data_IF_279571385330
#
_entry.id   IF_279571385330
#
_cell.length_a   1.000
_cell.length_b   1.000
_cell.length_c   1.000
_cell.angle_alpha   90.00
_cell.angle_beta   90.00
_cell.angle_gamma   90.00
#
_symmetry.space_group_name_H-M   'P 1'
#
loop_
_entity.id
_entity.type
_entity.pdbx_description
1 polymer ?
#
# COMPACT_ATOMS: atom_id res chain seq x y z
N UNK A 1 15.41 6.77 -8.67
CA UNK A 1 16.50 6.29 -8.95
C UNK A 1 15.33 5.17 -9.82
N UNK A 2 16.01 4.56 -10.62
CA UNK A 2 15.74 3.47 -11.37
C UNK A 2 16.58 2.11 -11.93
N UNK A 3 16.23 1.19 -11.93
CA UNK A 3 16.53 0.03 -11.99
C UNK A 3 16.40 -1.13 -12.30
N UNK A 4 16.93 -2.64 -11.96
CA UNK A 4 16.63 -4.01 -11.46
C UNK A 4 17.07 -3.83 -10.24
N UNK A 5 16.43 -4.34 -8.99
CA UNK A 5 16.97 -4.32 -7.94
C UNK A 5 17.58 -3.38 -7.14
N UNK A 6 17.22 -1.92 -7.46
CA UNK A 6 18.05 -1.16 -6.59
C UNK A 6 17.30 -1.09 -5.26
N UNK A 7 18.63 -1.09 -4.11
CA UNK A 7 18.22 -0.82 -2.92
C UNK A 7 18.77 0.22 -2.16
N UNK A 8 17.84 0.97 -1.27
CA UNK A 8 18.15 2.20 -0.33
C UNK A 8 18.31 2.31 0.63
N UNK A 9 19.17 2.28 1.73
CA UNK A 9 19.28 2.21 2.83
C UNK A 9 19.38 3.67 3.54
N UNK A 10 18.65 4.18 4.37
CA UNK A 10 18.61 5.53 5.16
C UNK A 10 18.40 5.43 6.44
N UNK A 11 18.88 6.51 7.66
CA UNK A 11 18.25 7.00 8.39
C UNK A 11 16.40 7.55 8.02
N UNK A 12 16.69 8.43 6.89
CA UNK A 12 15.41 9.17 6.43
C UNK A 12 15.17 9.03 5.08
N UNK A 13 14.38 8.49 4.23
CA UNK A 13 14.85 8.83 3.11
C UNK A 13 13.61 9.74 2.06
N UNK A 14 13.91 10.40 1.65
CA UNK A 14 13.20 11.31 0.04
C UNK A 14 13.44 10.88 -0.98
N UNK A 15 12.64 10.44 -1.64
CA UNK A 15 12.37 9.81 -2.40
C UNK A 15 11.13 10.42 -4.01
N UNK A 16 11.89 11.16 -5.03
CA UNK A 16 10.69 12.03 -5.53
C UNK A 16 10.45 11.38 -6.56
N UNK A 17 11.06 10.17 -7.06
CA UNK A 17 10.16 8.92 -8.21
C UNK A 17 11.39 7.82 -8.00
N UNK A 18 10.97 6.74 -7.87
CA UNK A 18 11.19 5.43 -7.79
C UNK A 18 10.29 4.48 -8.65
N UNK A 19 11.40 4.21 -10.02
CA UNK A 19 10.96 3.15 -11.02
C UNK A 19 11.89 1.92 -10.97
N UNK A 20 10.92 0.64 -11.22
CA UNK A 20 12.04 -0.07 -11.49
C UNK A 20 11.35 -2.09 -11.30
N UNK A 21 12.10 -2.60 -11.60
CA UNK A 21 11.94 -4.20 -11.01
C UNK A 21 12.58 -4.56 -9.26
N UNK A 22 11.89 -4.81 -8.98
CA UNK A 22 12.31 -5.59 -7.20
C UNK A 22 12.67 -3.96 -6.49
N UNK A 23 12.15 -2.99 -6.70
CA UNK A 23 13.23 -1.88 -5.71
C UNK A 23 13.03 -1.91 -4.05
N UNK A 24 13.92 -1.94 -3.55
CA UNK A 24 13.90 -1.94 -2.11
C UNK A 24 14.35 -0.89 -1.26
N UNK A 25 13.28 -0.25 0.18
CA UNK A 25 13.56 0.53 0.59
C UNK A 25 13.90 0.25 2.40
N UNK A 26 14.77 0.58 2.72
CA UNK A 26 14.48 0.28 4.37
C UNK A 26 15.02 2.20 4.38
N UNK A 27 14.03 2.38 5.21
CA UNK A 27 13.98 3.69 6.02
C UNK A 27 13.44 4.05 7.43
N UNK A 28 13.74 5.07 8.05
CA UNK A 28 12.64 5.63 9.22
C UNK A 28 12.77 6.82 9.63
N UNK A 29 12.28 7.53 9.18
CA UNK A 29 11.18 7.42 8.04
C UNK A 29 11.47 7.32 6.94
N UNK A 30 9.81 6.90 5.70
CA UNK A 30 10.33 7.31 4.52
C UNK A 30 9.55 7.76 3.78
N UNK A 31 9.70 9.43 2.78
CA UNK A 31 8.78 9.73 1.78
C UNK A 31 8.80 9.07 0.50
N UNK A 32 7.81 8.84 -0.55
CA UNK A 32 8.02 8.53 -1.82
C UNK A 32 6.84 9.15 -2.52
N UNK A 33 7.49 10.29 -3.57
CA UNK A 33 6.60 10.44 -4.39
C UNK A 33 5.86 9.83 -5.34
N UNK A 34 6.53 9.35 -6.18
CA UNK A 34 5.93 8.00 -7.26
C UNK A 34 6.41 6.98 -6.69
N UNK A 35 6.26 5.82 -6.58
CA UNK A 35 6.67 4.42 -6.99
C UNK A 35 6.13 3.68 -8.23
N UNK A 36 6.85 2.95 -8.98
CA UNK A 36 6.72 2.51 -10.23
C UNK A 36 7.11 1.06 -10.29
N UNK A 37 6.34 -0.09 -10.69
CA UNK A 37 6.84 -1.15 -10.77
C UNK A 37 6.69 -2.66 -10.70
N UNK A 38 7.48 -3.37 -10.54
CA UNK A 38 6.89 -4.87 -10.76
C UNK A 38 7.60 -5.17 -9.18
N UNK A 39 7.23 -6.12 -8.13
CA UNK A 39 7.47 -6.30 -6.97
C UNK A 39 8.10 -5.33 -6.38
N UNK A 40 7.63 -3.78 -6.36
CA UNK A 40 8.87 -3.12 -5.14
C UNK A 40 8.25 -3.57 -3.79
N UNK A 41 8.98 -3.33 -2.86
CA UNK A 41 9.17 -3.46 -1.67
C UNK A 41 9.95 -2.12 -0.76
N UNK A 42 8.57 -2.17 0.40
CA UNK A 42 8.97 -0.97 1.30
C UNK A 42 9.43 -1.66 3.10
N UNK A 43 10.30 -1.32 3.46
CA UNK A 43 10.31 -1.71 4.84
C UNK A 43 10.48 -0.62 5.71
N UNK A 44 9.83 0.12 6.44
CA UNK A 44 9.65 1.45 7.22
C UNK A 44 8.91 1.66 8.58
N UNK A 45 9.46 1.87 9.95
CA UNK A 45 8.67 2.26 10.72
C UNK A 45 7.39 3.20 10.62
N UNK A 46 7.54 4.50 9.58
CA UNK A 46 6.47 4.82 9.20
C UNK A 46 6.53 5.26 7.60
N UNK A 47 5.98 5.17 6.45
CA UNK A 47 6.19 5.01 4.86
C UNK A 47 4.85 6.63 5.49
N UNK A 48 5.40 7.29 3.68
CA UNK A 48 4.10 8.26 3.25
C UNK A 48 4.46 8.21 2.00
N UNK A 49 3.55 7.80 1.24
CA UNK A 49 3.34 7.35 -0.47
C UNK A 49 2.64 8.18 -1.43
N UNK A 50 2.89 8.98 -1.77
CA UNK A 50 2.10 9.84 -3.01
C UNK A 50 1.50 9.43 -4.03
N UNK A 51 1.76 8.31 -4.95
CA UNK A 51 1.28 7.26 -5.42
C UNK A 51 2.19 5.80 -5.94
N UNK A 52 1.76 5.03 -5.63
CA UNK A 52 2.13 3.58 -6.07
C UNK A 52 1.73 3.06 -6.91
N UNK A 53 1.96 2.68 -8.33
CA UNK A 53 1.40 2.03 -9.40
C UNK A 53 2.23 0.47 -9.56
N UNK A 54 1.93 -0.53 -9.86
CA UNK A 54 2.78 -1.73 -10.55
C UNK A 54 1.71 -2.57 -10.23
N UNK A 55 2.70 -4.20 -10.34
CA UNK A 55 2.52 -5.48 -9.78
C UNK A 55 3.08 -5.39 -9.05
N UNK A 56 2.42 -6.24 -7.96
CA UNK A 56 3.07 -6.96 -6.90
C UNK A 56 3.55 -5.94 -6.05
N UNK A 57 3.47 -4.77 -5.79
CA UNK A 57 3.91 -3.77 -4.75
C UNK A 57 3.16 -4.96 -3.14
N UNK A 58 4.43 -4.45 -2.65
CA UNK A 58 4.70 -5.13 -0.80
C UNK A 58 4.67 -4.06 -0.39
N UNK A 59 4.27 -3.28 0.76
CA UNK A 59 4.41 -2.22 1.17
C UNK A 59 4.16 -3.08 2.83
N UNK A 60 5.25 -2.51 4.26
CA UNK A 60 5.41 -3.28 5.10
C UNK A 60 5.52 -2.31 5.83
N UNK A 61 4.83 -1.29 6.94
CA UNK A 61 5.32 -0.91 7.79
C UNK A 61 4.51 -0.63 9.05
N UNK A 62 4.93 0.14 10.27
CA UNK A 62 4.14 0.26 11.45
C UNK A 62 2.81 0.78 11.08
N UNK A 63 3.39 2.03 10.34
CA UNK A 63 2.16 3.04 10.27
C UNK A 63 2.36 3.40 8.51
N UNK A 64 1.52 2.78 7.88
CA UNK A 64 1.56 3.64 6.46
C UNK A 64 0.45 4.47 5.86
N UNK A 65 1.01 5.50 5.23
CA UNK A 65 0.13 6.59 4.28
C UNK A 65 0.36 6.29 2.87
N UNK A 66 -0.71 5.87 2.54
CA UNK A 66 -0.97 5.36 1.07
C UNK A 66 -2.12 6.54 0.48
N UNK A 67 -1.39 7.91 -0.89
CA UNK A 67 -2.56 8.29 -1.23
C UNK A 67 -3.38 7.77 -2.19
N UNK A 68 -2.88 7.08 -3.55
CA UNK A 68 -2.72 6.15 -4.08
C UNK A 68 -2.43 4.88 -4.44
N UNK A 69 -2.90 3.89 -4.33
CA UNK A 69 -2.08 2.50 -4.79
C UNK A 69 -2.95 1.58 -6.04
N UNK A 70 -2.59 1.62 -7.22
CA UNK A 70 -3.10 1.00 -8.40
C UNK A 70 -2.26 -0.41 -8.89
N UNK A 71 -2.92 -1.36 -9.15
CA UNK A 71 -2.12 -2.16 -9.86
C UNK A 71 -3.06 -3.58 -10.21
N UNK A 72 -1.83 -4.66 -10.45
CA UNK A 72 -2.18 -5.90 -10.39
C UNK A 72 -1.80 -6.39 -9.21
N UNK A 73 -2.15 -6.98 -7.91
CA UNK A 73 -1.94 -7.92 -6.89
C UNK A 73 -1.47 -7.07 -5.91
N UNK A 74 -1.87 -5.38 -5.89
CA UNK A 74 -1.23 -4.20 -4.50
C UNK A 74 -1.63 -5.28 -3.30
N UNK A 75 -0.35 -5.61 -2.34
CA UNK A 75 -0.47 -5.58 -1.39
C UNK A 75 0.14 -4.67 -0.05
N UNK A 76 -1.03 -4.65 1.01
CA UNK A 76 -0.15 -3.70 2.27
C UNK A 76 -0.28 -4.32 3.17
N UNK A 77 0.49 -4.17 4.07
CA UNK A 77 0.66 -4.84 5.42
C UNK A 77 1.35 -3.81 6.30
N UNK A 78 0.30 -3.07 7.78
CA UNK A 78 0.92 -2.48 8.41
C UNK A 78 0.06 -2.74 9.63
N UNK A 79 0.89 -2.36 10.68
CA UNK A 79 -0.21 -2.29 12.24
C UNK A 79 -1.47 -1.09 11.85
N UNK A 80 -0.67 -0.27 11.03
CA UNK A 80 -2.10 0.93 11.44
C UNK A 80 -2.09 1.14 9.73
N UNK A 81 -2.78 1.55 8.76
CA UNK A 81 -3.13 1.79 7.19
C UNK A 81 -3.90 2.89 7.04
N UNK A 82 -3.72 3.78 6.18
CA UNK A 82 -4.71 4.93 5.94
C UNK A 82 -4.42 5.15 4.41
N UNK A 83 -5.39 4.53 3.96
CA UNK A 83 -5.29 4.53 2.14
C UNK A 83 -6.66 5.37 1.96
N UNK A 84 -6.36 6.28 1.26
CA UNK A 84 -7.25 7.06 0.01
C UNK A 84 -7.79 6.63 -0.99
N UNK A 85 -7.18 6.22 -1.89
CA UNK A 85 -7.41 4.81 -2.58
C UNK A 85 -6.52 3.66 -3.45
N UNK A 86 -7.05 2.92 -3.06
CA UNK A 86 -7.00 1.68 -3.90
C UNK A 86 -7.70 0.98 -5.02
N UNK A 87 -7.33 0.85 -5.69
CA UNK A 87 -7.79 0.49 -7.40
C UNK A 87 -6.71 -0.97 -7.72
N UNK A 88 -7.49 -1.53 -8.45
CA UNK A 88 -6.67 -2.82 -9.23
C UNK A 88 -7.69 -4.44 -9.10
N UNK A 89 -6.78 -5.37 -10.15
CA UNK A 89 -7.10 -6.86 -9.87
C UNK A 89 -6.55 -7.25 -8.30
N UNK A 90 -7.23 -8.22 -7.49
CA UNK A 90 -6.69 -8.24 -6.53
C UNK A 90 -5.78 -7.26 -5.54
N UNK A 91 -6.37 -6.03 -5.14
CA UNK A 91 -6.04 -6.04 -3.77
C UNK A 91 -5.67 -6.24 -2.97
N UNK A 92 -5.23 -6.31 -1.70
CA UNK A 92 -5.14 -6.55 -0.52
C UNK A 92 -4.51 -5.74 0.48
N UNK A 93 -5.35 -5.89 1.52
CA UNK A 93 -4.96 -5.14 2.85
C UNK A 93 -4.90 -5.96 3.44
N UNK A 94 -4.09 -5.82 4.49
CA UNK A 94 -4.32 -6.64 5.78
C UNK A 94 -3.61 -5.84 7.17
N UNK A 95 -4.05 -5.25 8.45
CA UNK A 95 -3.95 -4.77 9.07
C UNK A 95 -4.48 -4.19 10.55
N UNK A 96 -3.82 -3.96 11.84
CA UNK A 96 -4.93 -3.96 13.28
C UNK A 96 -6.07 -3.00 12.90
N UNK A 97 -5.26 -1.76 11.99
CA UNK A 97 -6.49 -0.77 11.95
C UNK A 97 -6.43 -0.15 10.61
N UNK A 98 -7.66 -0.19 9.89
CA UNK A 98 -7.53 -0.02 8.47
C UNK A 98 -8.55 1.41 8.11
N UNK A 99 -8.10 2.39 7.90
CA UNK A 99 -9.23 3.69 7.21
C UNK A 99 -8.84 3.50 5.68
N UNK A 100 -9.88 3.32 5.20
CA UNK A 100 -9.44 3.05 3.54
C UNK A 100 -10.98 3.98 2.83
N UNK A 101 -10.56 5.20 2.31
CA UNK A 101 -11.84 5.91 1.58
C UNK A 101 -12.15 5.46 0.34
N UNK A 102 -11.93 4.32 -0.77
CA UNK A 102 -12.09 3.97 -1.31
C UNK A 102 -11.53 2.68 -2.05
N UNK A 103 -11.86 2.09 -2.27
CA UNK A 103 -11.30 0.28 -2.75
C UNK A 103 -12.35 0.47 -3.63
N UNK A 104 -11.51 -0.02 -5.04
CA UNK A 104 -12.28 -0.24 -6.18
C UNK A 104 -11.29 -1.54 -6.99
N UNK A 105 -11.98 -2.64 -7.48
CA UNK A 105 -11.28 -3.63 -8.10
C UNK A 105 -12.34 -4.84 -8.66
N UNK A 106 -11.18 -5.82 -8.88
CA UNK A 106 -12.06 -7.05 -9.21
C UNK A 106 -11.26 -7.97 -7.62
N UNK A 107 -11.92 -8.84 -7.21
CA UNK A 107 -11.41 -9.57 -6.23
C UNK A 107 -10.54 -8.63 -5.12
N UNK A 108 -11.20 -7.20 -4.44
CA UNK A 108 -10.59 -6.90 -3.44
C UNK A 108 -10.70 -7.52 -2.00
N UNK A 109 -9.62 -7.32 -1.18
CA UNK A 109 -9.19 -7.94 -0.24
C UNK A 109 -8.64 -7.37 0.66
N UNK A 110 -9.98 -6.98 1.84
CA UNK A 110 -9.38 -6.23 3.06
C UNK A 110 -9.61 -7.15 4.38
N UNK A 111 -8.38 -7.29 5.14
CA UNK A 111 -8.56 -8.08 6.49
C UNK A 111 -7.97 -7.45 8.14
N UNK A 112 -9.03 -6.32 8.49
CA UNK A 112 -8.20 -5.94 9.67
C UNK A 112 -8.70 -6.56 11.14
N UNK A 113 -8.30 -5.86 12.16
CA UNK A 113 -9.21 -6.28 13.39
C UNK A 113 -10.43 -5.39 13.37
N UNK A 114 -10.03 -4.03 13.38
CA UNK A 114 -10.53 -2.77 12.95
C UNK A 114 -10.53 -1.96 11.63
N UNK A 115 -11.64 -1.93 10.70
CA UNK A 115 -11.83 -1.31 9.38
C UNK A 115 -12.76 -0.09 10.00
N UNK A 116 -12.11 1.00 9.26
CA UNK A 116 -13.26 1.53 8.08
C UNK A 116 -13.00 2.00 6.67
N UNK A 117 -14.30 1.35 5.98
CA UNK A 117 -13.88 1.37 4.84
C UNK A 117 -14.94 2.51 4.14
N UNK A 118 -15.02 3.54 3.89
CA UNK A 118 -15.89 4.47 3.11
C UNK A 118 -16.72 3.44 1.79
N UNK A 119 -16.10 3.42 0.98
CA UNK A 119 -16.78 2.92 -0.03
C UNK A 119 -15.99 1.69 -0.59
N UNK A 120 -16.14 0.74 -0.83
CA UNK A 120 -16.13 -0.62 -1.50
C UNK A 120 -16.79 -0.68 -2.58
N UNK A 121 -16.12 -0.69 -3.95
CA UNK A 121 -17.06 -1.20 -5.51
C UNK A 121 -15.75 -2.25 -6.04
N UNK A 122 -16.88 -3.34 -6.26
CA UNK A 122 -15.91 -3.99 -7.06
C UNK A 122 -16.57 -5.49 -7.81
N UNK A 123 -16.27 -6.43 -8.13
CA UNK A 123 -16.64 -7.67 -8.69
C UNK A 123 -15.83 -8.46 -7.43
N UNK A 124 -16.49 -9.08 -6.91
CA UNK A 124 -16.64 -10.32 -5.81
C UNK A 124 -15.77 -9.53 -4.55
N UNK A 125 -15.95 -8.66 -4.31
CA UNK A 125 -15.17 -8.47 -3.10
C UNK A 125 -15.29 -9.04 -1.26
N UNK A 126 -13.95 -9.11 -1.11
CA UNK A 126 -13.75 -9.49 0.51
C UNK A 126 -13.67 -8.29 1.63
N UNK A 127 -14.46 -8.33 2.75
CA UNK A 127 -13.81 -8.02 3.46
C UNK A 127 -14.18 -8.56 5.00
N UNK A 128 -13.17 -8.45 5.86
CA UNK A 128 -13.29 -9.20 7.15
C UNK A 128 -12.61 -7.97 8.11
N UNK A 129 -13.58 -7.74 8.64
CA UNK A 129 -12.97 -7.09 10.02
C UNK A 129 -14.32 -7.70 11.45
N UNK A 130 -12.92 -8.00 12.27
CA UNK A 130 -13.83 -7.94 13.80
C UNK A 130 -14.84 -6.95 14.35
N UNK A 131 -14.49 -5.36 14.05
CA UNK A 131 -14.88 -4.39 14.19
C UNK A 131 -15.28 -3.16 12.80
N UNK A 132 -16.00 -3.15 11.76
CA UNK A 132 -16.17 -2.78 10.59
C UNK A 132 -17.38 -1.49 10.71
N UNK A 133 -17.17 -0.64 10.44
CA UNK A 133 -18.25 0.56 9.76
C UNK A 133 -17.91 1.11 8.65
N UNK A 134 -19.00 0.40 7.83
CA UNK A 134 -19.24 0.66 6.03
C UNK A 134 -20.22 2.05 6.34
N UNK A 135 -19.39 2.86 5.49
CA UNK A 135 -20.27 4.24 4.99
C UNK A 135 -20.93 4.34 3.92
#
# INVERSE_FOLDING_TARGET
>A
MSGKNPVELAETSYVGRKNGINPVELAEPSYVGRKNGINPAELTETSYVRRMNGINPVELAETSYVWRMNGINPAELAETIYVWRMNGKNPAELSDLSYVWRMNGKNPVELAETSYVRRMNGKNPVELAEMSDVG
#
